data_IF_872439408342
#
_entry.id   IF_872439408342
#
_cell.length_a   1.000
_cell.length_b   1.000
_cell.length_c   1.000
_cell.angle_alpha   90.00
_cell.angle_beta   90.00
_cell.angle_gamma   90.00
#
_symmetry.space_group_name_H-M   'P 1'
#
loop_
_entity.id
_entity.type
_entity.pdbx_description
1 polymer ?
#
# COMPACT_ATOMS: atom_id res chain seq x y z
N UNK A 1 -7.01 51.31 18.83
CA UNK A 1 -7.63 49.76 18.58
C UNK A 1 -7.69 49.28 17.40
N UNK A 2 -7.93 50.51 15.97
CA UNK A 2 -7.42 50.37 14.51
C UNK A 2 -6.04 49.56 14.22
N UNK A 3 -5.03 50.56 15.14
CA UNK A 3 -3.36 49.93 14.21
C UNK A 3 -3.37 49.00 14.60
N UNK A 4 -3.94 47.66 15.97
CA UNK A 4 -4.04 46.43 16.38
C UNK A 4 -4.82 45.39 15.29
N UNK A 5 -5.39 45.85 14.85
CA UNK A 5 -6.04 44.87 14.11
C UNK A 5 -5.53 44.89 12.83
N UNK A 6 -4.58 46.24 12.24
CA UNK A 6 -4.45 46.01 10.96
C UNK A 6 -2.69 45.05 10.95
N UNK A 7 -2.47 44.88 12.15
CA UNK A 7 -0.66 44.16 12.64
C UNK A 7 -1.27 42.66 12.69
N UNK A 8 -2.64 42.24 13.21
CA UNK A 8 -3.13 40.69 13.37
C UNK A 8 -3.32 40.49 11.77
N UNK A 9 -3.70 40.69 10.60
CA UNK A 9 -3.50 40.78 9.18
C UNK A 9 -2.35 40.16 8.60
N UNK A 10 -1.67 40.93 9.08
CA UNK A 10 -0.25 40.35 7.91
C UNK A 10 0.90 38.95 8.75
N UNK A 11 -0.04 38.56 9.25
CA UNK A 11 0.49 36.75 9.67
C UNK A 11 -0.05 36.03 8.35
N UNK A 12 0.37 35.91 7.02
CA UNK A 12 0.38 35.16 6.54
C UNK A 12 1.24 34.50 6.45
N UNK A 13 0.50 32.96 7.05
CA UNK A 13 1.17 31.71 6.84
C UNK A 13 1.46 31.34 5.51
N UNK A 14 3.33 31.46 5.53
CA UNK A 14 3.90 30.84 4.39
C UNK A 14 3.76 29.64 4.66
N UNK A 15 3.23 28.62 3.88
CA UNK A 15 2.92 27.09 4.22
C UNK A 15 4.19 26.87 3.85
N UNK A 16 5.34 26.76 4.18
CA UNK A 16 6.49 26.28 3.78
C UNK A 16 6.04 24.54 3.51
N UNK A 17 6.27 24.36 2.65
CA UNK A 17 6.51 23.06 1.85
C UNK A 17 7.57 22.06 2.32
N UNK A 18 7.40 20.77 2.44
CA UNK A 18 8.44 20.18 2.70
C UNK A 18 8.47 19.19 1.67
N UNK A 19 10.20 18.69 0.67
CA UNK A 19 10.23 18.06 -0.02
C UNK A 19 9.74 16.70 -0.01
N UNK A 20 9.34 16.18 1.31
CA UNK A 20 8.63 14.79 1.64
C UNK A 20 7.15 14.61 1.23
N UNK A 21 6.83 15.84 1.28
CA UNK A 21 5.04 16.07 1.08
C UNK A 21 5.06 16.14 -0.90
N UNK A 22 5.92 16.35 -1.45
CA UNK A 22 6.38 16.91 -2.85
C UNK A 22 6.77 15.65 -3.89
N UNK A 23 8.08 14.99 -3.17
CA UNK A 23 8.98 14.02 -4.07
C UNK A 23 8.73 12.81 -3.08
N UNK A 24 9.12 11.66 -3.90
CA UNK A 24 9.43 10.82 -2.91
C UNK A 24 10.68 10.16 -3.65
N UNK A 25 10.94 9.04 -2.65
CA UNK A 25 12.66 8.28 -3.14
C UNK A 25 11.85 7.27 -4.13
N UNK A 26 13.09 7.36 -5.18
CA UNK A 26 12.72 6.34 -6.05
C UNK A 26 13.43 4.53 -5.64
N UNK A 27 12.78 3.78 -5.89
CA UNK A 27 13.12 2.50 -5.32
C UNK A 27 12.28 2.05 -3.81
N UNK A 28 11.86 3.42 -3.05
CA UNK A 28 10.94 3.08 -1.86
C UNK A 28 9.66 3.17 -2.21
N UNK A 29 8.74 2.09 -2.49
CA UNK A 29 7.86 2.08 -2.78
C UNK A 29 7.25 0.44 -2.03
N UNK A 30 5.99 0.64 -1.56
CA UNK A 30 5.12 -0.61 -1.72
C UNK A 30 4.84 -1.34 -2.71
N UNK A 31 5.25 -2.61 -2.38
CA UNK A 31 5.23 -3.55 -3.63
C UNK A 31 3.79 -4.67 -2.98
N UNK A 32 2.76 -4.68 -4.54
CA UNK A 32 2.09 -5.63 -4.35
C UNK A 32 2.28 -6.72 -4.21
N UNK A 33 1.58 -7.79 -3.50
CA UNK A 33 1.74 -9.43 -3.20
C UNK A 33 0.11 -10.22 -3.09
N UNK A 34 0.28 -11.18 -4.39
CA UNK A 34 -0.90 -11.56 -4.16
C UNK A 34 -0.81 -13.07 -3.64
N UNK A 35 -1.79 -14.06 -3.08
CA UNK A 35 -2.41 -15.26 -3.07
C UNK A 35 -3.44 -16.03 -3.39
N UNK A 36 -3.76 -16.75 -3.59
CA UNK A 36 -4.73 -17.35 -3.49
C UNK A 36 -5.13 -19.06 -2.94
N UNK A 37 -6.17 -19.60 -1.89
CA UNK A 37 -6.29 -19.66 -0.85
C UNK A 37 -7.84 -19.95 -0.44
N UNK A 38 -8.14 -20.85 0.46
CA UNK A 38 -9.56 -21.06 0.99
C UNK A 38 -9.63 -20.49 2.26
N UNK A 39 -10.75 -20.01 2.24
CA UNK A 39 -11.43 -19.59 3.69
C UNK A 39 -12.31 -20.46 4.19
N UNK A 40 -12.10 -20.95 5.47
CA UNK A 40 -12.96 -22.22 5.83
C UNK A 40 -13.62 -21.55 7.33
N UNK A 41 -14.45 -22.85 7.48
CA UNK A 41 -15.59 -22.54 9.23
C UNK A 41 -17.23 -21.38 8.70
N UNK A 42 -17.22 -21.22 7.53
CA UNK A 42 -18.22 -20.21 6.59
C UNK A 42 -19.59 -21.06 7.57
N UNK A 43 -20.88 -20.42 7.73
CA UNK A 43 -22.06 -21.18 8.37
C UNK A 43 -22.74 -21.31 7.54
N UNK A 44 -22.50 -22.22 6.37
CA UNK A 44 -23.44 -22.36 4.89
C UNK A 44 -23.49 -20.54 3.79
N UNK A 45 -22.48 -20.28 4.25
CA UNK A 45 -22.18 -18.81 3.21
C UNK A 45 -21.45 -18.71 2.26
N UNK A 46 -20.00 -20.09 1.99
CA UNK A 46 -19.17 -20.27 1.11
C UNK A 46 -19.62 -20.41 0.07
N UNK A 47 -18.70 -20.26 -0.78
CA UNK A 47 -19.12 -21.10 -2.09
C UNK A 47 -19.87 -22.04 -2.47
N UNK A 48 -21.08 -21.63 -3.26
CA UNK A 48 -22.10 -23.40 -3.87
C UNK A 48 -21.08 -24.38 -4.15
N UNK A 49 -21.73 -25.43 -4.02
CA UNK A 49 -21.31 -27.12 -4.20
C UNK A 49 -21.14 -27.18 -5.77
N UNK A 50 -21.38 -26.29 -6.48
CA UNK A 50 -20.90 -26.39 -8.39
C UNK A 50 -19.95 -25.56 -8.26
N UNK A 51 -19.85 -24.78 -7.68
CA UNK A 51 -18.08 -24.00 -7.46
C UNK A 51 -17.01 -24.93 -8.43
N UNK A 52 -16.95 -25.12 -9.61
CA UNK A 52 -15.39 -26.37 -9.74
C UNK A 52 -14.61 -25.88 -8.90
N UNK A 53 -13.83 -24.56 -9.32
CA UNK A 53 -12.58 -24.00 -8.50
C UNK A 53 -12.66 -24.59 -7.29
N UNK A 54 -13.79 -24.31 -6.54
CA UNK A 54 -13.28 -24.39 -4.77
C UNK A 54 -13.05 -25.39 -4.71
N UNK A 55 -14.17 -26.83 -5.56
CA UNK A 55 -14.03 -27.74 -4.79
C UNK A 55 -12.67 -28.56 -5.51
N UNK A 56 -12.04 -28.04 -6.78
CA UNK A 56 -10.61 -28.62 -7.34
C UNK A 56 -9.78 -28.21 -6.10
N UNK A 57 -9.93 -26.76 -5.12
CA UNK A 57 -9.25 -26.47 -4.47
C UNK A 57 -9.11 -27.61 -3.27
N UNK A 58 -10.12 -27.66 -3.01
CA UNK A 58 -10.36 -28.22 -1.46
C UNK A 58 -9.63 -29.50 -2.20
N UNK A 59 -9.88 -30.38 -2.92
CA UNK A 59 -9.48 -31.71 -3.57
C UNK A 59 -7.89 -31.87 -3.80
N UNK A 60 -7.36 -30.38 -4.12
CA UNK A 60 -5.98 -30.29 -3.79
C UNK A 60 -5.50 -30.35 -2.68
N UNK A 61 -6.05 -29.83 -1.40
CA UNK A 61 -5.13 -29.71 -0.19
C UNK A 61 -5.37 -30.83 0.43
N UNK A 62 -7.22 -31.47 0.36
CA UNK A 62 -6.46 -33.12 0.85
C UNK A 62 -5.80 -34.25 0.73
N UNK A 63 -5.26 -34.17 -1.13
CA UNK A 63 -4.18 -34.62 -1.16
C UNK A 63 -2.79 -34.31 -1.22
N UNK A 64 -2.99 -33.09 -0.87
CA UNK A 64 -1.18 -32.73 0.06
C UNK A 64 -1.67 -33.44 1.29
N UNK A 65 -2.54 -33.61 1.83
CA UNK A 65 -2.50 -34.12 3.45
C UNK A 65 -2.73 -35.58 3.17
N UNK A 66 -2.13 -36.45 1.97
CA UNK A 66 -2.70 -37.45 1.46
C UNK A 66 -4.55 -38.10 2.01
N UNK A 67 -4.67 -37.38 1.75
CA UNK A 67 -6.00 -37.83 1.24
C UNK A 67 -6.94 -37.61 0.21
N UNK A 68 -7.02 -38.92 -1.04
CA UNK A 68 -7.75 -38.88 -2.33
C UNK A 68 -8.83 -38.82 -2.19
N UNK A 69 -9.48 -37.65 -2.65
CA UNK A 69 -10.80 -37.70 -2.59
C UNK A 69 -10.95 -37.04 -4.24
N UNK A 70 -12.56 -37.24 -4.47
CA UNK A 70 -13.10 -36.91 -6.19
C UNK A 70 -13.58 -35.26 -5.75
N UNK A 71 -13.62 -33.79 -6.69
CA UNK A 71 -13.55 -33.08 -6.60
C UNK A 71 -15.44 -33.33 -6.50
N UNK A 72 -16.00 -33.72 -6.85
CA UNK A 72 -17.61 -34.17 -7.42
C UNK A 72 -18.33 -34.63 -5.91
N UNK A 73 -17.36 -35.39 -4.88
CA UNK A 73 -18.11 -36.30 -3.65
C UNK A 73 -18.02 -35.07 -2.73
N UNK A 74 -17.31 -33.63 -2.66
CA UNK A 74 -17.30 -32.45 -1.94
C UNK A 74 -18.44 -31.76 -1.77
N UNK A 75 -19.73 -31.81 -0.94
CA UNK A 75 -20.47 -30.89 -0.55
C UNK A 75 -20.40 -30.36 0.69
N UNK A 76 -19.93 -28.99 0.36
CA UNK A 76 -19.67 -28.18 1.71
C UNK A 76 -19.93 -26.53 1.33
N UNK A 77 -20.71 -25.96 1.78
CA UNK A 77 -20.86 -24.40 1.35
C UNK A 77 -20.14 -23.67 3.13
N UNK A 78 -19.64 -24.54 3.61
CA UNK A 78 -18.71 -23.88 4.65
C UNK A 78 -17.11 -23.62 3.97
N UNK A 79 -16.48 -23.73 2.69
CA UNK A 79 -15.42 -23.15 2.31
C UNK A 79 -15.45 -21.90 1.12
N UNK A 80 -14.76 -21.14 1.23
CA UNK A 80 -15.06 -19.96 0.20
C UNK A 80 -13.54 -20.17 -0.40
N UNK A 81 -13.43 -20.39 -1.94
CA UNK A 81 -12.30 -19.81 -2.50
C UNK A 81 -11.78 -18.25 -2.71
N UNK A 82 -10.46 -17.93 -2.24
CA UNK A 82 -10.46 -16.53 -2.02
C UNK A 82 -9.06 -16.05 -3.13
N UNK A 83 -9.36 -14.74 -3.40
CA UNK A 83 -7.97 -14.42 -3.35
C UNK A 83 -7.37 -13.24 -2.19
N UNK A 84 -6.11 -13.43 -2.02
CA UNK A 84 -5.55 -12.53 -0.84
C UNK A 84 -4.72 -11.20 -1.35
N UNK A 85 -4.89 -10.48 -1.57
CA UNK A 85 -3.57 -9.16 -1.53
C UNK A 85 -3.38 -8.60 -0.53
N UNK A 86 -1.89 -8.29 -0.76
CA UNK A 86 -1.81 -7.02 0.59
C UNK A 86 -0.54 -6.07 0.03
N UNK A 87 -0.70 -4.63 0.76
CA UNK A 87 0.68 -3.88 0.43
C UNK A 87 1.96 -4.55 1.02
N UNK A 88 3.09 -4.74 0.25
CA UNK A 88 4.15 -5.48 1.25
C UNK A 88 5.16 -3.80 1.18
N UNK A 89 5.61 -3.78 2.48
CA UNK A 89 6.48 -2.18 2.93
C UNK A 89 7.88 -2.13 2.40
N UNK A 90 7.97 -1.42 1.73
CA UNK A 90 9.67 -0.93 1.68
C UNK A 90 10.20 -1.38 2.88
N UNK A 91 11.70 -2.36 2.56
CA UNK A 91 12.42 -2.56 4.12
C UNK A 91 11.40 -3.70 5.12
N UNK A 92 10.52 -4.06 4.60
CA UNK A 92 9.78 -4.80 5.50
C UNK A 92 11.24 -6.32 5.82
N UNK A 93 11.31 -6.36 6.99
CA UNK A 93 12.68 -7.50 7.28
C UNK A 93 11.09 -8.57 7.76
N UNK A 94 11.82 -10.10 7.48
CA UNK A 94 11.30 -11.30 7.68
C UNK A 94 11.24 -11.46 9.33
N UNK A 95 9.98 -11.77 9.89
CA UNK A 95 8.91 -11.69 10.91
C UNK A 95 7.81 -10.63 11.30
N UNK A 96 7.67 -9.58 9.99
CA UNK A 96 7.35 -8.61 10.45
C UNK A 96 5.52 -8.80 9.86
N UNK A 97 4.96 -8.85 10.63
CA UNK A 97 3.37 -9.02 10.96
C UNK A 97 2.92 -7.36 9.60
N UNK A 98 1.88 -7.93 9.04
CA UNK A 98 0.91 -6.69 8.22
C UNK A 98 -0.14 -7.35 7.74
N UNK A 99 -1.47 -6.71 7.71
CA UNK A 99 -2.31 -7.02 7.48
C UNK A 99 -2.77 -7.60 5.87
N UNK A 100 -3.80 -8.22 5.49
CA UNK A 100 -3.87 -8.50 4.20
C UNK A 100 -5.57 -8.51 3.83
N UNK A 101 -5.97 -8.36 2.79
CA UNK A 101 -7.10 -8.26 2.09
C UNK A 101 -7.15 -9.12 2.13
N UNK A 102 -8.76 -10.12 1.97
CA UNK A 102 -8.87 -11.44 1.84
C UNK A 102 -10.30 -10.85 0.90
N UNK A 103 -10.90 -11.55 -0.27
CA UNK A 103 -11.75 -11.64 -1.05
C UNK A 103 -12.59 -12.60 -1.97
N UNK A 104 -13.65 -12.82 -1.69
CA UNK A 104 -13.99 -14.01 -2.83
C UNK A 104 -14.09 -14.36 -4.12
N UNK A 105 -13.61 -15.13 -4.86
CA UNK A 105 -13.68 -15.36 -5.83
C UNK A 105 -14.66 -16.07 -6.63
N UNK A 106 -15.37 -16.54 -5.87
CA UNK A 106 -16.44 -17.77 -5.95
C UNK A 106 -17.78 -16.95 -6.17
N UNK A 107 -18.89 -17.59 -5.88
CA UNK A 107 -19.89 -17.17 -5.25
C UNK A 107 -20.52 -17.20 -4.23
N UNK A 108 -19.33 -17.06 -2.88
CA UNK A 108 -19.83 -17.32 -1.55
C UNK A 108 -20.57 -16.27 -1.10
N UNK A 109 -21.46 -15.55 -0.25
CA UNK A 109 -22.41 -14.62 0.18
C UNK A 109 -21.71 -14.00 1.14
N UNK A 110 -20.97 -14.24 2.05
CA UNK A 110 -20.25 -13.88 3.46
C UNK A 110 -18.90 -14.38 3.41
N UNK A 111 -17.68 -14.44 4.01
CA UNK A 111 -16.99 -14.55 4.64
C UNK A 111 -16.79 -14.44 6.18
N UNK A 112 -18.31 -13.78 6.46
CA UNK A 112 -18.35 -13.54 7.77
C UNK A 112 -17.80 -14.82 8.79
N UNK A 113 -16.79 -14.56 9.60
CA UNK A 113 -16.53 -15.91 10.85
C UNK A 113 -15.92 -16.95 9.99
N UNK A 114 -15.23 -16.70 9.09
CA UNK A 114 -14.59 -17.64 8.47
C UNK A 114 -13.08 -17.24 8.88
N UNK A 115 -12.16 -18.35 8.89
CA UNK A 115 -10.76 -18.53 8.82
C UNK A 115 -9.77 -18.62 7.30
N UNK A 116 -9.05 -17.61 7.06
CA UNK A 116 -8.10 -18.01 6.04
C UNK A 116 -7.10 -19.05 6.19
N UNK A 117 -7.13 -20.05 5.48
CA UNK A 117 -6.08 -20.61 5.37
C UNK A 117 -4.59 -20.67 5.12
N UNK A 118 -3.77 -20.75 5.43
CA UNK A 118 -2.34 -20.39 4.94
C UNK A 118 -1.52 -20.56 3.76
N UNK A 119 -1.50 -19.20 3.47
CA UNK A 119 -1.45 -18.73 1.87
C UNK A 119 -0.18 -18.06 1.48
N UNK A 120 0.19 -18.63 1.03
CA UNK A 120 2.10 -18.00 -0.07
C UNK A 120 1.03 -16.60 -0.86
N UNK A 121 1.70 -15.95 -0.24
CA UNK A 121 1.94 -14.60 -1.28
C UNK A 121 3.02 -14.76 -2.18
N UNK A 122 2.76 -13.74 -3.46
CA UNK A 122 3.54 -14.02 -4.51
C UNK A 122 4.04 -12.14 -4.80
N UNK A 123 5.70 -11.92 -5.22
CA UNK A 123 5.37 -11.20 -5.93
C UNK A 123 4.87 -11.46 -7.24
N UNK A 124 5.46 -10.13 -7.97
CA UNK A 124 5.09 -9.48 -9.32
C UNK A 124 6.17 -11.16 -10.51
N UNK A 125 7.23 -11.39 -9.93
CA UNK A 125 8.56 -12.05 -10.20
C UNK A 125 7.89 -13.61 -10.02
N UNK A 126 6.71 -14.10 -9.37
CA UNK A 126 6.47 -14.93 -9.25
C UNK A 126 6.85 -16.11 -7.52
N UNK A 127 7.81 -14.98 -6.99
CA UNK A 127 8.29 -15.85 -5.85
C UNK A 127 7.58 -15.42 -4.39
N UNK A 128 7.58 -16.18 -3.46
CA UNK A 128 7.25 -16.18 -2.34
C UNK A 128 7.73 -15.24 -1.80
N UNK A 129 6.81 -14.23 -0.69
CA UNK A 129 7.60 -13.05 -0.04
C UNK A 129 6.68 -13.34 1.22
N UNK A 130 5.72 -13.24 1.34
CA UNK A 130 4.90 -13.89 2.55
C UNK A 130 3.91 -14.76 2.83
N UNK A 131 3.94 -15.05 4.10
CA UNK A 131 2.75 -16.32 4.25
C UNK A 131 1.19 -15.48 4.95
N UNK A 132 0.11 -15.91 4.60
CA UNK A 132 -0.82 -15.32 5.15
C UNK A 132 -1.61 -16.01 6.11
N UNK A 133 -2.71 -16.41 7.21
CA UNK A 133 -3.60 -16.69 7.56
C UNK A 133 -4.20 -16.23 8.93
N UNK A 134 -5.27 -16.51 8.98
CA UNK A 134 -5.80 -15.80 10.23
C UNK A 134 -7.41 -15.41 10.12
N UNK A 135 -8.02 -15.22 11.32
CA UNK A 135 -9.46 -15.02 11.16
C UNK A 135 -9.76 -13.99 10.65
N UNK A 136 -11.00 -13.95 9.62
CA UNK A 136 -11.18 -12.87 8.73
C UNK A 136 -12.33 -11.98 9.32
N UNK A 137 -11.81 -10.58 9.69
CA UNK A 137 -13.31 -9.16 10.11
C UNK A 137 -13.02 -9.00 8.70
N UNK A 138 -14.84 -8.57 9.15
CA UNK A 138 -15.45 -7.90 8.05
C UNK A 138 -15.97 -6.60 8.42
N UNK A 139 -16.03 -5.94 7.80
CA UNK A 139 -16.46 -4.30 8.28
C UNK A 139 -17.64 -4.68 9.01
N UNK A 140 -18.09 -3.69 10.08
CA UNK A 140 -18.95 -3.69 11.08
C UNK A 140 -20.11 -3.40 10.05
N UNK A 141 -21.66 -3.74 10.29
CA UNK A 141 -22.89 -3.41 9.96
C UNK A 141 -23.14 -2.05 10.85
N UNK A 142 -23.48 -1.40 10.29
CA UNK A 142 -23.74 0.13 10.93
C UNK A 142 -25.10 -0.58 11.43
N UNK A 143 -25.51 -0.73 12.85
CA UNK A 143 -27.17 -0.73 13.55
C UNK A 143 -27.58 0.62 13.01
N UNK A 144 -28.86 0.88 12.16
CA UNK A 144 -29.23 2.15 11.50
C UNK A 144 -28.85 3.33 11.77
N UNK A 145 -28.35 3.32 9.91
CA UNK A 145 -28.26 4.82 9.45
C UNK A 145 -27.77 4.62 7.84
N UNK A 146 -28.57 5.13 7.40
CA UNK A 146 -28.63 5.28 5.49
C UNK A 146 -27.32 5.09 4.85
N UNK A 147 -27.35 4.26 4.08
CA UNK A 147 -25.89 3.84 3.24
C UNK A 147 -24.77 3.79 3.13
N UNK A 148 -24.03 2.40 4.13
CA UNK A 148 -23.10 1.71 4.49
C UNK A 148 -23.64 0.48 3.88
N UNK A 149 -23.45 0.11 2.50
CA UNK A 149 -23.52 -1.38 2.14
C UNK A 149 -22.35 -1.87 2.84
N UNK A 150 -22.65 -2.79 3.43
CA UNK A 150 -21.27 -3.62 3.97
C UNK A 150 -21.30 -4.96 2.68
N UNK A 151 -20.04 -4.87 2.36
CA UNK A 151 -19.63 -6.29 1.63
C UNK A 151 -19.03 -7.46 2.18
N UNK A 152 -19.90 -8.22 2.45
CA UNK A 152 -19.87 -9.75 3.15
C UNK A 152 -18.42 -10.59 2.56
N UNK A 153 -18.50 -10.08 1.18
CA UNK A 153 -17.56 -11.05 0.54
C UNK A 153 -15.96 -10.43 0.20
N UNK A 154 -15.66 -9.15 1.17
CA UNK A 154 -14.37 -9.25 0.92
C UNK A 154 -14.19 -8.10 2.67
N UNK A 155 -13.04 -8.82 3.19
CA UNK A 155 -12.44 -8.85 5.02
C UNK A 155 -11.16 -8.77 5.17
N UNK A 156 -10.97 -8.32 6.12
CA UNK A 156 -9.32 -7.93 6.39
C UNK A 156 -8.77 -9.32 7.63
N UNK A 157 -7.86 -9.63 7.16
CA UNK A 157 -6.80 -10.27 8.56
C UNK A 157 -6.02 -9.40 9.03
N UNK A 158 -5.72 -9.00 10.06
CA UNK A 158 -5.01 -7.88 10.96
C UNK A 158 -4.09 -8.47 11.12
N UNK A 159 -2.69 -8.71 11.41
CA UNK A 159 -1.63 -8.97 11.22
C UNK A 159 -1.65 -10.45 10.94
N UNK A 160 -2.44 -10.92 10.08
CA UNK A 160 -2.01 -11.95 9.22
C UNK A 160 -1.42 -12.59 8.65
N UNK A 161 -0.26 -11.59 7.79
CA UNK A 161 0.40 -11.53 6.81
C UNK A 161 1.90 -11.93 7.73
N UNK A 162 2.72 -12.96 7.55
CA UNK A 162 3.94 -12.87 7.93
C UNK A 162 5.13 -12.63 6.90
N UNK A 163 6.18 -11.49 6.81
CA UNK A 163 7.24 -11.91 5.92
C UNK A 163 7.69 -12.53 6.04
N UNK A 164 8.37 -13.59 4.91
CA UNK A 164 9.24 -14.88 5.21
C UNK A 164 10.62 -14.28 4.37
N UNK A 165 10.12 -13.67 2.95
CA UNK A 165 11.47 -13.22 2.32
C UNK A 165 11.22 -11.56 2.02
N UNK A 166 12.53 -11.21 2.64
CA UNK A 166 12.81 -9.55 2.14
C UNK A 166 12.78 -8.96 1.17
N UNK A 167 12.39 -8.00 0.52
CA UNK A 167 12.85 -7.15 -1.16
C UNK A 167 14.31 -6.69 -0.47
N UNK A 168 15.57 -7.25 -1.13
CA UNK A 168 17.03 -6.58 -0.82
C UNK A 168 17.13 -5.27 -1.06
N UNK A 169 17.04 -4.25 -0.72
CA UNK A 169 17.40 -3.02 -1.03
C UNK A 169 18.57 -2.52 0.21
N UNK A 170 19.77 -2.54 -0.64
CA UNK A 170 21.09 -1.82 0.01
C UNK A 170 21.00 -0.49 -0.25
N UNK A 171 20.28 0.30 0.70
CA UNK A 171 21.13 1.91 0.56
C UNK A 171 21.89 2.12 1.24
N UNK A 172 22.46 1.69 2.35
CA UNK A 172 23.80 1.77 2.94
C UNK A 172 25.06 2.01 2.25
N UNK A 173 25.31 1.39 1.01
CA UNK A 173 26.43 0.93 0.06
C UNK A 173 26.33 2.03 -1.22
N UNK A 174 24.77 2.39 -1.48
CA UNK A 174 24.27 3.42 -2.18
C UNK A 174 25.60 4.85 -2.37
N UNK A 175 25.37 5.12 -3.25
CA UNK A 175 26.41 6.52 -2.85
C UNK A 175 25.30 7.83 -3.87
N UNK A 176 24.42 7.18 -4.28
CA UNK A 176 23.72 8.21 -5.56
C UNK A 176 21.94 7.56 -4.76
N UNK A 177 20.61 8.71 -4.77
CA UNK A 177 19.13 8.32 -4.54
C UNK A 177 18.84 9.21 -5.64
N UNK A 178 17.37 9.02 -6.12
CA UNK A 178 17.56 9.77 -6.86
C UNK A 178 15.52 9.81 -6.12
N UNK A 179 15.10 11.37 -6.50
CA UNK A 179 13.89 12.04 -5.96
C UNK A 179 13.03 12.31 -7.03
N UNK A 180 11.69 11.73 -6.85
CA UNK A 180 10.82 11.38 -7.98
C UNK A 180 9.47 12.38 -7.54
N UNK A 181 9.53 13.46 -8.35
CA UNK A 181 8.29 14.51 -7.73
C UNK A 181 6.41 13.86 -8.59
N UNK A 182 6.27 14.07 -7.27
CA UNK A 182 4.77 13.79 -7.20
C UNK A 182 3.79 14.19 -8.43
N UNK A 183 4.06 15.48 -9.06
CA UNK A 183 3.82 16.27 -10.38
C UNK A 183 4.70 17.18 -10.54
N UNK A 184 4.77 17.00 -11.45
CA UNK A 184 5.66 17.05 -13.02
C UNK A 184 5.96 18.59 -13.07
N UNK A 185 6.55 19.08 -12.43
CA UNK A 185 7.11 20.66 -13.01
C UNK A 185 8.41 21.35 -12.89
N UNK A 186 8.93 21.92 -14.16
CA UNK A 186 10.67 22.33 -14.16
C UNK A 186 10.95 23.34 -12.89
N UNK A 187 9.66 24.55 -12.89
CA UNK A 187 10.01 25.26 -11.84
C UNK A 187 10.58 24.56 -10.25
N UNK A 188 9.67 23.85 -9.84
CA UNK A 188 9.54 22.79 -8.32
C UNK A 188 10.97 22.45 -8.41
N UNK A 189 11.31 21.66 -9.58
CA UNK A 189 12.57 20.51 -9.57
C UNK A 189 13.50 21.46 -9.96
N UNK A 190 13.50 22.56 -10.28
CA UNK A 190 15.03 23.67 -9.91
C UNK A 190 14.87 23.99 -8.61
N UNK A 191 13.72 24.82 -7.83
CA UNK A 191 13.55 25.26 -6.45
C UNK A 191 14.10 24.18 -5.70
N UNK A 192 13.81 22.71 -5.51
CA UNK A 192 14.41 21.42 -4.98
C UNK A 192 15.54 21.66 -5.03
N UNK A 193 16.30 21.58 -6.35
CA UNK A 193 17.73 21.50 -6.58
C UNK A 193 17.93 22.19 -5.83
N UNK A 194 17.74 23.62 -5.78
CA UNK A 194 18.79 25.30 -5.31
C UNK A 194 18.16 24.86 -3.99
N UNK A 195 17.61 24.27 -3.53
CA UNK A 195 17.36 24.54 -1.90
C UNK A 195 18.26 22.94 -1.34
N UNK A 196 18.22 22.00 -1.75
CA UNK A 196 19.17 20.97 -1.54
C UNK A 196 20.77 21.55 -1.70
N UNK A 197 21.16 22.18 -2.78
CA UNK A 197 22.78 22.73 -2.97
C UNK A 197 22.65 23.89 -2.09
N UNK A 198 21.46 24.95 -1.74
CA UNK A 198 22.50 25.87 -0.72
C UNK A 198 22.30 25.28 0.72
N UNK A 199 21.78 24.28 0.85
CA UNK A 199 21.72 23.90 2.26
C UNK A 199 23.39 22.70 2.64
N UNK A 200 23.75 22.23 1.44
CA UNK A 200 25.28 21.41 1.22
C UNK A 200 26.13 22.52 0.88
N UNK A 201 25.91 23.64 0.51
CA UNK A 201 27.00 24.24 -0.39
C UNK A 201 27.66 23.78 -1.18
N UNK A 202 27.04 23.20 -1.99
CA UNK A 202 27.70 22.24 -3.04
C UNK A 202 26.75 21.67 -4.32
N UNK A 203 27.12 21.24 -5.52
CA UNK A 203 26.25 20.34 -6.49
C UNK A 203 26.04 18.95 -6.27
N UNK A 204 25.13 18.80 -5.03
CA UNK A 204 24.79 17.47 -4.80
C UNK A 204 23.45 17.35 -5.65
N UNK A 205 22.99 18.08 -5.61
CA UNK A 205 21.46 17.66 -6.38
C UNK A 205 21.36 18.33 -7.98
N UNK A 206 20.72 17.56 -8.90
CA UNK A 206 20.76 18.21 -10.60
C UNK A 206 19.33 17.74 -10.78
N UNK A 207 18.57 18.62 -11.24
CA UNK A 207 17.21 18.23 -11.60
C UNK A 207 17.93 17.57 -12.98
N UNK A 208 17.15 16.51 -13.19
CA UNK A 208 17.58 16.03 -15.17
C UNK A 208 15.92 15.80 -15.95
N UNK A 209 15.11 16.26 -15.34
CA UNK A 209 13.82 16.81 -15.88
C UNK A 209 12.54 17.06 -15.01
N UNK A 210 11.74 17.76 -15.41
CA UNK A 210 10.61 18.60 -14.55
C UNK A 210 10.09 17.37 -13.49
N UNK A 211 10.40 16.17 -13.29
CA UNK A 211 10.02 14.96 -12.42
C UNK A 211 11.21 14.67 -11.45
N UNK A 212 12.42 14.58 -12.37
CA UNK A 212 13.18 13.58 -11.53
C UNK A 212 14.82 14.51 -11.04
N UNK A 213 15.05 13.88 -9.86
CA UNK A 213 16.18 14.78 -9.41
C UNK A 213 17.20 13.52 -8.91
N UNK A 214 18.47 13.70 -9.27
CA UNK A 214 19.48 12.74 -8.92
C UNK A 214 20.30 13.55 -7.63
N UNK A 215 20.20 12.54 -6.79
CA UNK A 215 21.34 13.56 -5.37
C UNK A 215 22.29 12.65 -5.28
N UNK A 216 23.19 13.00 -5.25
CA UNK A 216 25.11 12.63 -4.85
C UNK A 216 25.13 12.63 -3.22
N UNK A 217 25.72 11.40 -2.87
CA UNK A 217 25.50 11.54 -0.71
C UNK A 217 27.02 12.48 -0.71
N UNK A 218 26.97 13.48 0.20
CA UNK A 218 28.03 13.95 0.49
C UNK A 218 28.88 12.92 1.50
N UNK A 219 30.04 13.39 1.49
CA UNK A 219 31.04 13.10 2.19
C UNK A 219 30.55 12.96 3.79
N UNK A 220 30.96 11.86 4.84
CA UNK A 220 30.52 11.96 6.09
C UNK A 220 29.31 11.56 6.34
N UNK A 221 28.37 11.07 5.88
CA UNK A 221 26.87 10.33 6.01
C UNK A 221 26.42 9.61 5.44
N UNK A 222 25.26 8.61 5.86
CA UNK A 222 24.98 7.64 5.75
C UNK A 222 23.74 8.19 4.56
N UNK A 223 23.43 7.17 3.58
CA UNK A 223 21.92 8.22 2.82
C UNK A 223 21.25 7.96 3.92
N UNK A 224 20.91 6.78 5.10
CA UNK A 224 19.66 7.35 5.32
C UNK A 224 19.57 8.36 6.06
N UNK A 225 20.85 8.91 6.67
CA UNK A 225 21.03 10.67 7.54
C UNK A 225 20.34 11.58 6.05
N UNK A 226 21.36 11.17 5.12
CA UNK A 226 20.99 12.21 3.62
C UNK A 226 19.41 12.71 3.71
N UNK A 227 18.74 11.64 3.24
CA UNK A 227 17.60 11.53 2.80
C UNK A 227 16.60 12.32 4.15
N UNK A 228 16.83 11.45 4.64
CA UNK A 228 16.26 12.16 6.49
C UNK A 228 16.04 13.81 6.03
N UNK A 229 17.91 14.51 6.16
CA UNK A 229 17.63 16.08 6.34
C UNK A 229 17.23 16.71 4.73
N UNK A 230 17.16 16.12 3.59
CA UNK A 230 16.97 16.09 2.21
C UNK A 230 15.06 16.21 2.36
N UNK A 231 14.78 15.56 2.74
CA UNK A 231 13.30 15.06 3.16
C UNK A 231 12.60 16.38 4.23
N UNK A 232 13.30 16.66 4.95
CA UNK A 232 12.84 17.64 5.67
C UNK A 232 13.19 19.32 5.14
N UNK A 233 14.09 19.29 4.09
CA UNK A 233 14.00 21.33 3.68
C UNK A 233 12.83 21.75 3.25
N UNK A 234 12.71 22.59 3.66
CA UNK A 234 11.90 23.63 3.21
C UNK A 234 11.64 23.86 2.13
N UNK A 235 10.97 24.06 0.77
CA UNK A 235 10.88 24.53 -0.50
C UNK A 235 9.89 25.94 -0.52
N UNK A 236 9.81 26.82 -1.76
CA UNK A 236 8.64 27.40 -2.05
C UNK A 236 8.57 26.54 -3.50
N UNK A 237 7.44 25.94 -3.02
CA UNK A 237 6.45 25.03 -3.75
C UNK A 237 5.39 25.79 -4.67
N UNK A 238 5.61 26.04 -6.02
CA UNK A 238 3.97 26.33 -6.58
C UNK A 238 3.35 24.72 -6.93
N UNK A 239 2.45 25.00 -6.05
CA UNK A 239 0.82 24.13 -6.45
C UNK A 239 0.23 24.63 -7.79
N UNK A 240 0.02 23.33 -9.07
CA UNK A 240 -0.69 23.68 -9.87
C UNK A 240 -2.35 23.88 -9.41
N UNK A 241 -3.11 24.72 -9.23
CA UNK A 241 -4.41 24.93 -9.06
C UNK A 241 -5.14 23.80 -9.70
N UNK A 242 -6.11 22.51 -9.32
CA UNK A 242 -6.79 22.19 -9.79
C UNK A 242 -8.05 21.85 -9.31
N UNK A 243 -9.44 22.11 -10.59
CA UNK A 243 -10.79 22.22 -9.65
C UNK A 243 -10.84 21.05 -10.20
N UNK A 244 -11.59 20.51 -9.48
CA UNK A 244 -11.90 18.59 -9.89
C UNK A 244 -13.41 18.89 -10.06
N UNK A 245 -14.26 18.72 -11.14
CA UNK A 245 -15.68 18.63 -11.24
C UNK A 245 -15.78 17.14 -11.62
N UNK A 246 -16.92 16.48 -10.31
CA UNK A 246 -17.31 15.55 -10.76
C UNK A 246 -18.59 15.76 -11.27
N UNK A 247 -18.70 15.61 -12.56
CA UNK A 247 -19.93 15.46 -13.71
C UNK A 247 -20.97 14.92 -13.03
N UNK A 248 -20.70 13.47 -12.53
CA UNK A 248 -21.94 12.72 -12.35
C UNK A 248 -22.52 13.09 -10.74
N UNK A 249 -22.26 13.74 -9.65
CA UNK A 249 -22.57 14.55 -8.45
C UNK A 249 -22.76 15.77 -8.52
N UNK A 250 -22.13 16.78 -9.05
CA UNK A 250 -22.28 18.36 -9.60
C UNK A 250 -21.31 18.66 -7.85
N UNK A 251 -20.30 17.98 -7.56
CA UNK A 251 -19.21 18.05 -6.59
C UNK A 251 -18.18 18.83 -7.43
N UNK A 252 -17.81 19.89 -6.30
CA UNK A 252 -16.64 20.87 -7.23
C UNK A 252 -15.56 20.83 -5.80
N UNK A 253 -14.41 20.24 -6.03
CA UNK A 253 -13.31 20.57 -4.48
C UNK A 253 -12.00 20.95 -5.89
#
# INVERSE_FOLDING_TARGET
MKILIALFCLITFAQATRISEVANVVGVRDNQIIGYSLVVGLKKTGDGTTSKFTLQSIANMLKAMNIDMNPVDIKSKNVAAVVVTAKFAPFARQGDAFDVTVSSIGDAKSLEGGTLLMTPLKGVDGKIYALAQGPISIGGKNEKGAGSESHPTVGMVYGGGLVEREINQDMYHQHNATLSLKSSNFANSVAIQNAINKKYKGSIAVAIDPRTINLQLPNNKSMVEFLAEVQNIDIDYTQDQKIIINERTGTIV
#
